data_IF_885338602712
#
_entry.id   IF_885338602712
#
_cell.length_a   1.000
_cell.length_b   1.000
_cell.length_c   1.000
_cell.angle_alpha   90.00
_cell.angle_beta   90.00
_cell.angle_gamma   90.00
#
_symmetry.space_group_name_H-M   'P 1'
#
loop_
_entity.id
_entity.type
_entity.pdbx_description
1 polymer ?
#
# COMPACT_ATOMS: atom_id res chain seq x y z
N UNK A 1 7.67 19.31 24.82
CA UNK A 1 6.54 19.48 24.39
C UNK A 1 6.53 20.00 23.28
N UNK A 2 5.41 19.22 22.13
CA UNK A 2 5.49 19.51 20.57
C UNK A 2 5.99 18.44 20.23
N UNK A 3 5.85 17.80 19.23
CA UNK A 3 5.18 18.01 18.38
C UNK A 3 3.88 16.82 17.87
N UNK A 4 2.41 17.30 18.07
CA UNK A 4 1.59 16.24 17.53
C UNK A 4 1.85 15.65 15.89
N UNK A 5 1.19 14.43 15.92
CA UNK A 5 1.36 14.27 14.07
C UNK A 5 0.13 12.95 14.37
N UNK A 6 -1.60 13.82 15.17
CA UNK A 6 -2.25 12.80 14.81
C UNK A 6 -3.13 13.60 13.14
N UNK A 7 -3.80 12.73 12.81
CA UNK A 7 -4.39 13.16 11.16
C UNK A 7 -4.05 12.22 10.30
N UNK A 8 -3.32 11.87 9.86
CA UNK A 8 -2.93 10.99 8.51
C UNK A 8 -1.38 10.15 8.67
N UNK A 9 -1.89 9.06 8.78
CA UNK A 9 -1.26 7.48 8.96
C UNK A 9 -0.77 7.76 7.52
N UNK A 10 0.51 8.37 7.54
CA UNK A 10 1.19 7.90 5.81
C UNK A 10 1.31 6.35 5.23
N UNK A 11 1.71 6.50 4.69
CA UNK A 11 2.18 5.03 3.81
C UNK A 11 3.01 3.92 4.18
N UNK A 12 4.30 4.90 5.20
CA UNK A 12 4.93 4.67 5.22
C UNK A 12 4.88 3.86 6.96
N UNK A 13 3.79 4.43 7.62
CA UNK A 13 3.47 4.13 8.93
C UNK A 13 2.57 3.51 8.62
N UNK A 14 2.02 2.69 8.03
CA UNK A 14 0.93 2.33 7.77
C UNK A 14 1.21 1.00 7.04
N UNK A 15 2.29 0.86 6.42
CA UNK A 15 3.02 -0.21 6.05
C UNK A 15 4.15 -0.37 7.43
N UNK A 16 4.35 -0.01 8.03
CA UNK A 16 5.83 -0.02 9.20
C UNK A 16 4.89 -0.67 9.96
N UNK A 17 3.65 -0.72 10.41
CA UNK A 17 2.46 -1.33 11.07
C UNK A 17 2.63 -2.65 10.60
N UNK A 18 2.37 -2.33 9.36
CA UNK A 18 1.61 -3.90 8.71
C UNK A 18 2.56 -5.26 8.89
N UNK A 19 4.20 -4.28 8.42
CA UNK A 19 4.93 -5.72 8.95
C UNK A 19 5.53 -6.07 10.51
N UNK A 20 5.52 -5.15 11.16
CA UNK A 20 5.19 -5.19 12.62
C UNK A 20 3.57 -6.27 12.92
N UNK A 21 2.49 -5.89 12.34
CA UNK A 21 1.49 -7.18 12.90
C UNK A 21 1.85 -8.34 12.34
N UNK A 22 2.44 -8.55 10.98
CA UNK A 22 3.27 -9.90 10.09
C UNK A 22 4.01 -10.39 10.80
N UNK A 23 5.17 -9.64 11.70
CA UNK A 23 6.19 -10.13 12.30
C UNK A 23 5.59 -10.85 13.45
N UNK A 24 4.71 -10.41 13.83
CA UNK A 24 4.04 -10.80 15.35
C UNK A 24 2.97 -11.75 14.88
N UNK A 25 2.32 -11.99 13.68
CA UNK A 25 1.98 -13.24 13.32
C UNK A 25 2.85 -14.23 12.81
N UNK A 26 3.49 -14.17 12.75
CA UNK A 26 4.89 -15.22 12.64
C UNK A 26 5.22 -15.91 13.64
N UNK A 27 5.18 -15.45 14.92
CA UNK A 27 5.82 -15.78 16.25
C UNK A 27 4.20 -17.09 16.24
N UNK A 28 4.84 -18.27 16.88
CA UNK A 28 4.37 -19.70 17.28
C UNK A 28 3.32 -19.62 18.53
N UNK A 29 3.57 -18.34 19.25
CA UNK A 29 2.84 -18.40 20.67
C UNK A 29 2.03 -17.04 21.08
N UNK A 30 1.09 -17.03 19.80
CA UNK A 30 -0.25 -16.47 19.96
C UNK A 30 -1.55 -17.08 20.47
N UNK A 31 -2.08 -16.30 21.06
CA UNK A 31 -3.89 -17.03 21.35
C UNK A 31 -3.92 -16.64 20.35
N UNK A 32 -5.27 -17.51 20.09
CA UNK A 32 -6.07 -17.61 18.90
C UNK A 32 -7.21 -16.18 18.39
N UNK A 33 -7.59 -15.91 19.67
CA UNK A 33 -7.86 -14.15 19.53
C UNK A 33 -6.93 -13.37 20.02
N UNK A 34 -5.35 -13.36 19.93
CA UNK A 34 -4.83 -12.22 19.68
C UNK A 34 -4.46 -12.55 18.11
N UNK A 35 -4.45 -13.25 17.64
CA UNK A 35 -4.07 -14.12 16.20
C UNK A 35 -5.29 -13.28 15.06
N UNK A 36 -5.83 -13.55 15.55
CA UNK A 36 -7.78 -12.92 14.83
C UNK A 36 -7.46 -11.23 14.85
N UNK A 37 -7.28 -10.46 15.86
CA UNK A 37 -7.14 -9.26 16.25
C UNK A 37 -6.14 -8.43 15.13
N UNK A 38 -4.68 -8.97 14.78
CA UNK A 38 -3.80 -8.85 14.25
C UNK A 38 -4.08 -9.13 12.96
N UNK A 39 -4.38 -10.09 12.04
CA UNK A 39 -4.97 -10.52 11.02
C UNK A 39 -6.08 -9.26 10.67
N UNK A 40 -6.83 -9.25 11.71
CA UNK A 40 -8.13 -7.72 11.48
C UNK A 40 -7.47 -6.62 10.74
N UNK A 41 -6.46 -6.05 11.82
CA UNK A 41 -5.47 -4.87 11.67
C UNK A 41 -4.68 -5.21 10.67
N UNK A 42 -3.78 -6.13 10.47
CA UNK A 42 -3.44 -6.52 9.44
C UNK A 42 -4.40 -6.24 8.03
N UNK A 43 -5.55 -6.66 7.92
CA UNK A 43 -5.95 -6.56 6.79
C UNK A 43 -6.19 -4.93 6.43
N UNK A 44 -6.99 -4.23 7.73
CA UNK A 44 -7.40 -3.18 7.68
C UNK A 44 -6.14 -2.25 7.25
N UNK A 45 -5.06 -2.28 7.31
CA UNK A 45 -3.79 -1.70 7.15
C UNK A 45 -3.17 -2.22 5.60
N UNK A 46 -3.68 -3.05 5.34
CA UNK A 46 -3.46 -3.52 3.88
C UNK A 46 -4.56 -3.14 2.44
N UNK A 47 -5.38 -2.80 2.94
CA UNK A 47 -6.25 -2.48 2.26
C UNK A 47 -6.45 -0.74 2.41
N UNK A 48 -5.43 0.06 3.30
CA UNK A 48 -5.31 1.49 3.40
C UNK A 48 -4.06 1.83 2.61
N UNK A 49 -3.10 1.23 2.51
CA UNK A 49 -1.88 1.36 1.73
C UNK A 49 -2.42 0.79 0.14
N UNK A 50 -3.35 -0.29 0.04
CA UNK A 50 -4.13 -0.56 -1.07
C UNK A 50 -4.45 1.13 -1.87
N UNK A 51 -5.31 1.42 -1.19
CA UNK A 51 -6.45 2.69 -1.34
C UNK A 51 -5.15 3.93 -1.98
N UNK A 52 -4.59 4.14 -1.12
CA UNK A 52 -3.22 4.96 -1.41
C UNK A 52 -2.67 4.63 -2.38
N UNK A 53 -2.32 3.83 -2.54
CA UNK A 53 -1.19 2.96 -4.20
C UNK A 53 -2.66 3.55 -5.47
N UNK A 54 -4.09 3.34 -5.31
CA UNK A 54 -5.09 3.17 -6.25
C UNK A 54 -4.57 5.03 -6.42
N UNK A 55 -5.52 5.66 -5.52
CA UNK A 55 -5.25 7.30 -5.75
C UNK A 55 -4.17 7.55 -5.65
N UNK A 56 -2.63 7.42 -6.09
CA UNK A 56 -1.42 7.31 -6.70
C UNK A 56 -1.32 7.49 -7.89
N UNK A 57 -1.95 6.01 -8.42
CA UNK A 57 -1.59 5.43 -9.98
C UNK A 57 -3.01 6.12 -10.66
N UNK A 58 -4.09 6.80 -10.03
CA UNK A 58 -5.09 7.64 -10.50
C UNK A 58 -4.28 9.02 -10.82
N UNK A 59 -3.42 9.70 -10.11
CA UNK A 59 -3.02 10.88 -10.11
C UNK A 59 -1.79 10.94 -11.44
N UNK A 60 -1.01 9.91 -11.43
CA UNK A 60 -0.19 9.34 -12.45
C UNK A 60 -0.83 8.60 -13.50
N UNK A 61 -1.92 8.82 -13.84
CA UNK A 61 -2.65 8.69 -14.89
C UNK A 61 -3.18 10.12 -15.63
N UNK A 62 -3.54 10.69 -14.91
CA UNK A 62 -4.06 12.28 -14.68
C UNK A 62 -3.07 13.31 -15.31
N UNK A 63 -1.71 12.58 -15.09
CA UNK A 63 -0.47 13.32 -15.52
C UNK A 63 0.12 12.87 -16.67
N UNK A 64 -0.47 11.92 -17.34
CA UNK A 64 -0.14 11.25 -18.61
C UNK A 64 -1.61 11.56 -19.45
N UNK A 65 -1.51 12.61 -19.54
CA UNK A 65 -2.77 13.35 -21.25
C UNK A 65 -2.18 12.82 -22.01
N UNK A 66 -1.56 11.84 -22.64
CA UNK A 66 -1.10 11.58 -23.90
C UNK A 66 0.10 10.67 -24.28
N UNK A 67 -0.09 9.51 -23.63
CA UNK A 67 0.73 8.34 -23.79
C UNK A 67 -0.07 7.64 -24.96
N UNK A 68 -0.61 8.08 -26.39
CA UNK A 68 -0.41 7.44 -27.16
C UNK A 68 0.68 6.26 -27.39
N UNK A 69 0.37 4.96 -26.66
CA UNK A 69 1.20 4.16 -26.71
C UNK A 69 1.04 3.58 -28.18
N UNK A 70 1.99 4.27 -29.24
CA UNK A 70 1.79 4.23 -30.97
C UNK A 70 2.25 2.81 -30.58
N UNK A 71 1.19 2.04 -31.29
CA UNK A 71 1.64 0.70 -31.53
C UNK A 71 3.26 0.05 -31.80
N UNK A 72 4.09 -0.45 -31.48
CA UNK A 72 5.20 -0.81 -31.88
C UNK A 72 5.05 -1.10 -33.52
N UNK A 73 4.86 -0.36 -34.56
CA UNK A 73 5.35 -0.70 -35.77
C UNK A 73 6.52 -1.22 -35.86
N UNK A 74 7.08 -2.25 -36.16
CA UNK A 74 8.29 -2.81 -36.26
C UNK A 74 8.89 -2.23 -37.45
N UNK A 75 10.45 -2.28 -36.92
CA UNK A 75 11.03 -2.03 -38.86
C UNK A 75 10.91 -2.07 -40.22
N UNK A 76 10.22 -0.70 -40.27
CA UNK A 76 9.92 -0.50 -41.99
C UNK A 76 11.05 -1.04 -42.68
N UNK A 77 11.11 -2.06 -43.22
CA UNK A 77 12.39 -2.26 -44.13
C UNK A 77 11.72 -1.70 -45.57
N UNK A 78 12.41 -1.48 -45.95
CA UNK A 78 12.57 -0.39 -47.32
C UNK A 78 11.98 -1.54 -49.01
#
# INVERSE_FOLDING_TARGET
>A
MGFMLDESLSYDEAFARLEMVLGKLETDDLPLEETLALYEEGAALATFCAGRLEQAELRVRQWQPGDETTPFEGWQES
#
